data_IF_248303588949
#
_entry.id   IF_248303588949
#
_cell.length_a   1.000
_cell.length_b   1.000
_cell.length_c   1.000
_cell.angle_alpha   90.00
_cell.angle_beta   90.00
_cell.angle_gamma   90.00
#
_symmetry.space_group_name_H-M   'P 1'
#
loop_
_entity.id
_entity.type
_entity.pdbx_description
1 polymer ?
#
# COMPACT_ATOMS: atom_id res chain seq x y z
N UNK A 1 29.25 11.58 -39.99
CA UNK A 1 28.54 11.52 -39.14
C UNK A 1 27.25 11.64 -38.84
N UNK A 2 26.47 10.71 -38.84
CA UNK A 2 25.28 10.69 -38.86
C UNK A 2 24.54 11.03 -37.89
N UNK A 3 23.61 12.41 -37.66
CA UNK A 3 23.08 12.23 -36.80
C UNK A 3 21.65 11.53 -36.51
N UNK A 4 21.46 11.00 -35.43
CA UNK A 4 20.71 9.97 -34.48
C UNK A 4 19.40 11.35 -34.86
N UNK A 5 18.13 10.77 -35.56
CA UNK A 5 17.02 11.74 -35.52
C UNK A 5 16.21 10.84 -34.43
N UNK A 6 15.11 12.08 -33.50
CA UNK A 6 14.45 11.18 -33.08
C UNK A 6 13.29 9.76 -33.41
N UNK A 7 13.38 10.19 -34.55
CA UNK A 7 12.74 9.27 -35.13
C UNK A 7 13.04 7.68 -35.27
N UNK A 8 14.73 7.86 -35.24
CA UNK A 8 16.04 6.42 -34.77
C UNK A 8 15.90 6.06 -33.77
N UNK A 9 15.89 6.69 -32.86
CA UNK A 9 15.22 6.45 -30.94
C UNK A 9 14.65 6.24 -31.22
N UNK A 10 13.25 6.27 -31.44
CA UNK A 10 11.94 6.06 -31.12
C UNK A 10 12.08 4.78 -32.12
N UNK A 11 12.56 4.05 -33.35
CA UNK A 11 11.99 3.09 -33.85
C UNK A 11 13.48 2.12 -33.16
N UNK A 12 14.93 2.56 -32.83
CA UNK A 12 15.26 1.38 -31.63
C UNK A 12 14.73 0.91 -30.49
N UNK A 13 13.77 1.76 -29.87
CA UNK A 13 12.58 1.95 -28.31
C UNK A 13 11.90 0.80 -29.02
N UNK A 14 11.34 1.04 -30.26
CA UNK A 14 9.87 -0.23 -31.03
C UNK A 14 10.44 -1.45 -31.29
N UNK A 15 11.58 -1.87 -31.64
CA UNK A 15 12.26 -3.04 -32.07
C UNK A 15 12.35 -3.51 -30.74
N UNK A 16 12.07 -3.05 -29.32
CA UNK A 16 11.66 -4.17 -28.17
C UNK A 16 10.19 -4.09 -28.33
N UNK A 17 9.79 -5.52 -28.58
CA UNK A 17 8.35 -6.04 -28.65
C UNK A 17 7.54 -5.95 -27.18
N UNK A 18 8.21 -5.71 -25.96
CA UNK A 18 7.38 -5.42 -24.86
C UNK A 18 7.05 -4.00 -25.16
N UNK A 19 7.47 -2.49 -25.44
CA UNK A 19 7.56 -1.60 -25.68
C UNK A 19 6.67 -1.25 -27.36
N UNK A 20 6.81 -1.71 -28.10
CA UNK A 20 5.68 -1.99 -29.36
C UNK A 20 3.97 -2.73 -28.69
N UNK A 21 4.39 -3.51 -27.82
CA UNK A 21 3.12 -3.68 -27.25
C UNK A 21 2.28 -2.48 -26.50
N UNK A 22 3.27 -2.51 -25.69
CA UNK A 22 2.58 -0.85 -24.83
C UNK A 22 2.68 0.02 -25.37
N UNK A 23 2.84 0.55 -26.53
CA UNK A 23 2.42 1.90 -27.60
C UNK A 23 1.05 1.02 -28.22
N UNK A 24 0.87 0.10 -28.54
CA UNK A 24 -0.17 -0.40 -29.27
C UNK A 24 -1.73 -0.44 -28.61
N UNK A 25 -1.31 -0.60 -26.93
CA UNK A 25 -2.62 -0.69 -25.67
C UNK A 25 -2.51 0.48 -25.76
N UNK A 26 -1.43 1.70 -25.46
CA UNK A 26 -2.17 3.23 -25.26
C UNK A 26 -2.43 3.54 -26.28
N UNK A 27 -2.31 3.41 -27.83
CA UNK A 27 -3.14 3.76 -29.27
C UNK A 27 -4.17 3.09 -28.93
N UNK A 28 -4.78 1.84 -28.92
CA UNK A 28 -6.08 1.12 -28.45
C UNK A 28 -7.10 1.94 -28.04
N UNK A 29 -6.36 2.91 -26.64
CA UNK A 29 -7.24 3.12 -25.85
C UNK A 29 -7.20 4.80 -25.62
N UNK A 30 -6.35 5.37 -26.85
CA UNK A 30 -6.42 6.50 -26.73
C UNK A 30 -7.29 7.87 -26.43
N UNK A 31 -8.74 7.38 -27.13
CA UNK A 31 -9.56 7.79 -26.64
C UNK A 31 -10.57 7.88 -25.41
N UNK A 32 -10.49 6.88 -24.63
CA UNK A 32 -10.79 6.30 -22.99
C UNK A 32 -9.26 7.43 -22.67
N UNK A 33 -8.75 7.69 -23.13
CA UNK A 33 -7.64 8.99 -22.40
C UNK A 33 -7.54 10.03 -22.71
N UNK A 34 -8.06 10.40 -23.76
CA UNK A 34 -8.52 11.64 -23.63
C UNK A 34 -9.53 12.22 -22.66
N UNK A 35 -10.67 10.85 -23.21
CA UNK A 35 -11.57 11.44 -22.16
C UNK A 35 -11.56 11.41 -20.92
N UNK A 36 -10.91 10.93 -20.06
CA UNK A 36 -10.12 10.37 -18.60
C UNK A 36 -9.58 11.45 -18.36
N UNK A 37 -8.53 11.92 -19.61
CA UNK A 37 -8.02 13.43 -19.36
C UNK A 37 -8.91 14.80 -19.36
N UNK A 38 -10.00 14.58 -20.08
CA UNK A 38 -11.01 15.39 -19.86
C UNK A 38 -11.29 15.91 -18.72
N UNK A 39 -12.01 14.57 -18.61
CA UNK A 39 -12.84 14.54 -16.86
C UNK A 39 -12.04 14.93 -16.10
N UNK A 40 -10.91 14.35 -15.59
CA UNK A 40 -9.73 15.23 -14.76
C UNK A 40 -9.82 16.87 -14.98
N UNK A 41 -9.40 17.06 -16.26
CA UNK A 41 -9.47 19.05 -16.40
C UNK A 41 -10.76 19.02 -16.14
N UNK A 42 -11.95 18.82 -16.22
CA UNK A 42 -13.17 19.76 -15.86
C UNK A 42 -13.07 19.35 -14.32
N UNK A 43 -12.66 17.81 -13.69
CA UNK A 43 -12.39 18.05 -12.13
C UNK A 43 -11.72 19.30 -11.48
N UNK A 44 -10.52 19.16 -11.79
CA UNK A 44 -9.87 20.24 -11.43
C UNK A 44 -9.84 21.28 -11.39
N UNK A 45 -10.79 22.13 -12.20
CA UNK A 45 -11.39 23.52 -13.02
C UNK A 45 -12.69 23.47 -12.11
N UNK A 46 -13.35 22.61 -11.73
CA UNK A 46 -14.66 22.62 -10.48
C UNK A 46 -13.55 22.66 -9.01
N UNK A 47 -12.96 21.79 -8.92
CA UNK A 47 -12.49 21.64 -7.99
C UNK A 47 -11.74 23.26 -7.35
N UNK A 48 -11.41 23.98 -7.51
CA UNK A 48 -11.13 25.10 -7.29
C UNK A 48 -12.39 25.87 -6.76
N UNK A 49 -13.50 25.70 -7.76
CA UNK A 49 -14.87 26.48 -7.11
C UNK A 49 -15.30 25.81 -5.75
N UNK A 50 -15.21 24.49 -5.69
CA UNK A 50 -15.81 23.45 -4.56
C UNK A 50 -15.16 24.26 -3.39
N UNK A 51 -13.64 23.94 -3.28
CA UNK A 51 -12.86 24.08 -2.53
C UNK A 51 -12.82 25.61 -2.04
N UNK A 52 -13.04 26.81 -3.04
CA UNK A 52 -13.50 28.30 -2.49
C UNK A 52 -14.88 28.35 -1.99
N UNK A 53 -15.60 27.14 -2.13
CA UNK A 53 -16.92 27.33 -1.58
C UNK A 53 -16.80 26.89 -0.38
N UNK A 54 -16.01 25.86 0.04
CA UNK A 54 -16.28 25.50 0.85
C UNK A 54 -15.16 25.79 1.96
N UNK A 55 -14.36 26.46 1.47
CA UNK A 55 -13.38 27.68 2.16
C UNK A 55 -14.31 28.64 2.79
N UNK A 56 -15.07 29.47 2.27
CA UNK A 56 -16.16 29.95 2.37
C UNK A 56 -16.94 29.59 3.46
N UNK A 57 -17.58 28.50 2.97
CA UNK A 57 -18.43 28.16 4.15
C UNK A 57 -17.90 27.69 5.55
N UNK A 58 -16.51 26.90 6.13
CA UNK A 58 -16.05 27.13 7.14
C UNK A 58 -15.38 28.35 7.39
N UNK A 59 -15.28 29.50 6.76
CA UNK A 59 -14.53 30.75 7.25
C UNK A 59 -15.99 31.34 7.66
N UNK A 60 -16.86 31.10 6.86
CA UNK A 60 -18.67 31.46 7.72
C UNK A 60 -19.24 31.03 8.97
N UNK A 61 -18.51 29.96 8.96
CA UNK A 61 -19.42 28.71 9.87
C UNK A 61 -18.38 29.36 11.40
N UNK A 62 -17.21 29.75 11.32
CA UNK A 62 -16.18 30.22 11.96
C UNK A 62 -16.47 31.84 12.28
N UNK A 63 -16.74 32.83 11.34
CA UNK A 63 -16.92 33.89 11.65
C UNK A 63 -18.63 34.36 12.70
N UNK A 64 -19.43 33.20 11.97
CA UNK A 64 -20.71 33.28 12.46
C UNK A 64 -20.49 32.61 14.16
N UNK A 65 -19.82 33.93 14.88
CA UNK A 65 -19.84 33.96 16.63
C UNK A 65 -21.68 33.69 17.07
N UNK A 66 -22.41 32.44 16.20
CA UNK A 66 -23.48 31.72 16.81
C UNK A 66 -23.26 30.48 17.01
N UNK A 67 -21.92 29.78 17.14
CA UNK A 67 -21.69 28.60 17.35
C UNK A 67 -21.24 28.06 18.76
N UNK A 68 -22.41 28.10 19.82
CA UNK A 68 -22.92 28.06 20.73
C UNK A 68 -24.58 27.55 20.45
N UNK A 69 -24.77 26.82 19.69
CA UNK A 69 -26.30 26.43 19.44
C UNK A 69 -25.94 25.12 18.49
N UNK A 70 -24.90 24.84 17.77
CA UNK A 70 -25.02 23.70 16.72
C UNK A 70 -24.27 22.07 17.63
N UNK A 71 -24.75 21.41 18.63
CA UNK A 71 -23.91 19.76 18.84
C UNK A 71 -23.57 19.25 17.75
N UNK A 72 -22.17 19.12 17.88
CA UNK A 72 -21.10 18.85 17.05
C UNK A 72 -20.01 19.46 17.00
N UNK A 73 -20.01 21.06 16.73
CA UNK A 73 -19.20 21.76 16.19
C UNK A 73 -18.68 21.97 17.32
N UNK A 74 -18.41 22.41 18.48
CA UNK A 74 -17.42 22.31 19.36
C UNK A 74 -16.19 21.38 19.18
N UNK A 75 -16.55 20.37 18.96
CA UNK A 75 -15.61 19.55 18.94
C UNK A 75 -14.33 20.19 17.26
N UNK A 76 -14.92 20.81 16.39
CA UNK A 76 -14.47 21.08 15.49
C UNK A 76 -13.42 22.42 15.79
N UNK A 77 -13.75 23.23 17.15
CA UNK A 77 -13.27 24.24 17.34
C UNK A 77 -11.87 23.68 18.24
N UNK A 78 -11.92 22.47 19.06
CA UNK A 78 -10.76 22.16 19.33
C UNK A 78 -10.02 21.07 18.68
N UNK A 79 -10.14 21.40 17.17
CA UNK A 79 -9.35 20.73 16.45
C UNK A 79 -8.72 21.51 15.66
N UNK A 80 -7.53 21.45 16.36
CA UNK A 80 -5.94 22.58 15.51
C UNK A 80 -5.68 21.85 14.04
N UNK A 81 -6.77 22.09 13.23
CA UNK A 81 -6.29 22.12 11.69
C UNK A 81 -5.06 22.46 11.06
N UNK A 82 -4.72 23.61 12.00
CA UNK A 82 -3.07 23.79 11.45
C UNK A 82 -2.11 21.97 12.19
N UNK A 83 -1.99 21.97 13.05
CA UNK A 83 -1.37 20.49 13.76
C UNK A 83 -2.12 19.21 12.64
N UNK A 84 -3.56 18.95 12.29
CA UNK A 84 -3.83 18.43 11.47
C UNK A 84 -2.84 18.06 10.29
N UNK A 85 -3.13 19.21 9.78
CA UNK A 85 -2.34 19.71 8.29
C UNK A 85 -0.64 19.22 8.23
N UNK A 86 -0.17 19.40 9.58
CA UNK A 86 1.20 18.92 9.98
C UNK A 86 1.50 17.42 10.17
N UNK A 87 0.18 17.17 10.82
CA UNK A 87 0.10 16.07 10.77
C UNK A 87 0.06 14.92 9.46
N UNK A 88 -0.86 15.77 8.65
CA UNK A 88 -1.10 14.90 6.78
C UNK A 88 -0.06 15.02 6.31
N UNK A 89 0.94 16.67 6.33
CA UNK A 89 2.16 16.73 5.77
C UNK A 89 3.42 15.91 6.09
N UNK A 90 3.09 15.94 7.37
CA UNK A 90 4.40 14.56 8.04
C UNK A 90 4.01 13.29 7.50
N UNK A 91 2.95 13.00 7.66
CA UNK A 91 2.29 11.48 7.14
C UNK A 91 2.24 11.19 5.75
N UNK A 92 1.85 12.16 4.70
CA UNK A 92 2.30 12.25 3.23
C UNK A 92 3.64 12.15 2.75
N UNK A 93 4.62 13.11 3.31
CA UNK A 93 5.74 12.94 3.31
C UNK A 93 6.90 11.76 3.84
N UNK A 94 6.07 10.88 4.83
CA UNK A 94 6.62 9.38 5.68
C UNK A 94 6.06 8.53 4.00
N UNK A 95 4.67 8.88 3.29
CA UNK A 95 4.33 7.80 2.54
C UNK A 95 4.86 8.11 0.88
N UNK A 96 5.66 9.50 1.22
CA UNK A 96 6.30 9.98 -0.83
C UNK A 96 7.39 9.24 -0.54
N UNK A 97 8.29 9.10 0.77
CA UNK A 97 9.43 8.34 0.83
C UNK A 97 9.46 7.04 0.93
N UNK A 98 8.32 6.23 1.71
CA UNK A 98 7.79 5.04 1.37
C UNK A 98 7.32 4.53 0.03
N UNK A 99 6.78 5.54 -0.54
CA UNK A 99 6.50 5.00 -2.25
C UNK A 99 7.01 3.74 -2.85
N UNK A 100 8.33 4.22 -2.98
CA UNK A 100 9.34 2.98 -3.88
C UNK A 100 8.86 1.69 -3.40
N UNK A 101 8.94 1.95 -1.84
CA UNK A 101 9.19 0.24 -1.13
C UNK A 101 7.68 0.00 -1.09
N UNK A 102 6.28 0.57 -0.81
CA UNK A 102 5.20 0.23 -0.80
C UNK A 102 4.79 -0.24 -2.67
N UNK A 103 5.51 0.47 -3.76
CA UNK A 103 4.89 0.08 -4.50
C UNK A 103 5.81 -1.35 -5.33
N UNK A 104 7.33 -1.59 -4.56
CA UNK A 104 7.49 -2.40 -4.55
C UNK A 104 6.75 -4.09 -3.58
N UNK A 105 6.46 -3.66 -2.69
CA UNK A 105 5.30 -4.25 -2.00
C UNK A 105 3.98 -4.64 -2.92
N UNK A 106 3.39 -3.70 -3.49
CA UNK A 106 2.18 -3.42 -4.04
C UNK A 106 2.55 -4.65 -5.79
N UNK A 107 3.66 -4.34 -6.35
CA UNK A 107 4.43 -5.37 -7.53
C UNK A 107 4.50 -6.89 -7.06
N UNK A 108 5.16 -6.96 -5.83
CA UNK A 108 5.23 -8.22 -4.87
C UNK A 108 4.48 -9.06 -5.21
N UNK A 109 4.77 -10.25 -5.23
CA UNK A 109 3.80 -11.32 -4.90
C UNK A 109 3.12 -11.12 -3.70
N UNK A 110 3.58 -10.09 -2.22
CA UNK A 110 2.71 -10.14 -1.10
C UNK A 110 1.44 -9.47 -1.64
N UNK A 111 1.16 -8.94 -2.50
CA UNK A 111 -0.48 -8.74 -3.34
C UNK A 111 -1.16 -9.41 -3.28
N UNK A 112 -0.59 -10.62 -3.93
CA UNK A 112 -0.83 -11.90 -4.35
C UNK A 112 -2.10 -12.52 -3.06
N UNK A 113 -3.37 -12.91 -3.86
CA UNK A 113 -4.57 -13.65 -2.74
C UNK A 113 -4.15 -14.37 -2.22
N UNK A 114 -3.31 -15.25 -2.92
CA UNK A 114 -2.37 -16.30 -1.85
C UNK A 114 -0.76 -16.31 -0.58
N UNK A 115 -0.47 -14.88 -1.05
CA UNK A 115 0.46 -14.50 0.20
C UNK A 115 -0.34 -13.74 0.84
N UNK A 116 -1.52 -13.32 0.85
CA UNK A 116 -2.63 -12.51 1.40
C UNK A 116 -3.15 -13.63 2.41
N UNK A 117 -3.63 -15.05 2.25
CA UNK A 117 -3.91 -15.82 2.71
C UNK A 117 -2.66 -16.87 3.99
N UNK A 118 -1.70 -16.81 3.37
CA UNK A 118 -0.66 -17.39 4.25
C UNK A 118 -0.27 -16.00 5.42
N UNK A 119 0.09 -15.05 5.08
CA UNK A 119 -0.10 -13.54 6.09
C UNK A 119 -0.88 -13.64 7.00
N UNK A 120 -2.44 -13.74 6.79
CA UNK A 120 -3.54 -13.80 7.51
C UNK A 120 -3.46 -15.04 8.62
N UNK A 121 -3.02 -16.20 7.80
CA UNK A 121 -3.25 -17.35 9.02
C UNK A 121 -1.92 -17.45 9.94
N UNK A 122 -0.90 -16.79 9.06
CA UNK A 122 0.36 -16.92 10.42
C UNK A 122 0.38 -15.70 11.17
N UNK A 123 -0.75 -14.67 10.94
CA UNK A 123 -0.99 -13.33 12.07
C UNK A 123 -2.40 -14.44 13.30
N UNK A 124 -3.02 -14.82 12.56
CA UNK A 124 -3.98 -15.42 13.63
C UNK A 124 -3.32 -16.67 14.37
N UNK A 125 -2.13 -17.15 13.91
CA UNK A 125 -1.73 -18.06 14.56
C UNK A 125 -1.15 -17.94 15.74
N UNK A 126 -0.44 -16.67 15.18
CA UNK A 126 0.46 -15.44 15.99
C UNK A 126 -0.18 -14.90 17.43
N UNK A 127 -1.23 -14.66 16.58
CA UNK A 127 -2.49 -14.46 18.27
C UNK A 127 -2.58 -15.13 19.06
N UNK A 128 -3.29 -16.19 18.33
CA UNK A 128 -3.57 -17.38 19.41
C UNK A 128 -2.30 -18.08 20.06
N UNK A 129 -1.59 -18.24 19.49
CA UNK A 129 -0.44 -18.87 20.08
C UNK A 129 -0.02 -17.46 21.09
N UNK A 130 -0.06 -16.43 21.39
CA UNK A 130 0.29 -15.53 22.44
C UNK A 130 -0.75 -15.68 23.52
N UNK A 131 -2.00 -16.27 23.12
CA UNK A 131 -3.26 -16.08 23.98
C UNK A 131 -3.07 -17.51 24.51
N UNK A 132 -2.63 -18.54 23.64
CA UNK A 132 -2.35 -19.93 24.59
C UNK A 132 -0.95 -19.82 25.37
N UNK A 133 -0.32 -19.29 24.32
CA UNK A 133 1.00 -19.15 25.79
C UNK A 133 1.21 -18.90 27.36
N UNK A 134 -0.08 -17.69 27.15
CA UNK A 134 -0.22 -17.38 28.67
C UNK A 134 -1.34 -18.40 29.11
N UNK A 135 -1.70 -19.23 28.85
CA UNK A 135 -2.60 -20.51 29.40
C UNK A 135 -1.88 -21.79 29.74
N UNK A 136 -1.33 -22.24 28.46
CA UNK A 136 -0.20 -23.17 28.36
C UNK A 136 1.18 -22.92 28.29
N UNK A 137 1.88 -22.43 29.38
CA UNK A 137 3.55 -22.27 28.85
C UNK A 137 4.13 -23.02 28.31
N UNK A 138 5.41 -22.87 27.10
CA UNK A 138 6.35 -23.83 26.43
C UNK A 138 6.70 -24.41 27.57
N UNK A 139 6.71 -26.08 27.41
CA UNK A 139 7.32 -27.32 27.96
C UNK A 139 8.81 -27.03 27.99
N UNK A 140 9.34 -26.70 29.10
CA UNK A 140 10.46 -26.29 29.71
C UNK A 140 11.15 -27.93 30.23
N UNK A 141 10.57 -28.79 29.85
CA UNK A 141 11.27 -29.79 30.63
C UNK A 141 11.89 -31.37 29.20
N UNK A 142 12.66 -31.77 29.23
CA UNK A 142 13.10 -32.65 28.85
C UNK A 142 12.37 -33.58 27.61
N UNK A 143 11.18 -34.07 28.45
CA UNK A 143 10.07 -35.00 27.98
C UNK A 143 9.41 -34.35 27.53
N UNK A 144 9.23 -32.96 27.97
CA UNK A 144 7.93 -32.20 26.85
C UNK A 144 8.16 -31.63 25.48
N UNK A 145 9.81 -31.50 25.34
CA UNK A 145 10.42 -31.11 24.42
C UNK A 145 10.39 -32.43 22.96
N UNK A 146 10.51 -33.64 23.77
CA UNK A 146 10.69 -35.28 23.13
C UNK A 146 9.02 -35.43 22.79
N UNK A 147 7.96 -34.70 23.52
CA UNK A 147 6.85 -35.00 23.34
C UNK A 147 6.30 -34.05 22.03
N UNK A 148 6.85 -32.91 21.60
CA UNK A 148 6.42 -31.81 20.90
C UNK A 148 7.44 -32.65 19.45
N UNK A 149 8.37 -33.16 19.89
CA UNK A 149 8.67 -33.85 18.07
C UNK A 149 8.00 -34.95 17.40
N UNK A 150 6.55 -35.63 18.32
CA UNK A 150 5.86 -36.60 18.15
C UNK A 150 4.59 -35.64 17.73
N UNK A 151 4.29 -34.55 17.73
CA UNK A 151 3.09 -33.71 17.23
C UNK A 151 2.87 -33.68 16.02
N UNK A 152 2.38 -34.27 14.95
CA UNK A 152 1.94 -33.67 13.89
C UNK A 152 1.94 -32.13 13.33
N UNK A 153 1.62 -31.47 14.01
CA UNK A 153 1.36 -29.72 13.51
C UNK A 153 2.72 -29.25 13.91
N UNK A 154 3.12 -29.55 14.53
CA UNK A 154 5.02 -28.85 15.07
C UNK A 154 5.37 -29.55 13.72
N UNK A 155 5.63 -31.07 13.57
CA UNK A 155 6.82 -31.55 12.63
C UNK A 155 6.14 -30.53 10.96
N UNK A 156 4.52 -30.43 10.87
CA UNK A 156 4.65 -30.01 9.71
C UNK A 156 4.64 -27.99 9.86
N UNK A 157 4.88 -27.66 10.41
CA UNK A 157 5.22 -26.11 11.21
C UNK A 157 6.75 -25.92 10.67
N UNK A 158 7.33 -26.79 11.47
CA UNK A 158 8.86 -27.13 11.43
C UNK A 158 9.07 -27.33 9.49
N UNK A 159 8.16 -28.34 8.73
CA UNK A 159 9.00 -28.14 7.52
C UNK A 159 8.67 -27.52 6.30
N UNK A 160 7.45 -26.39 7.11
CA UNK A 160 7.05 -25.69 6.21
C UNK A 160 8.55 -24.48 6.37
N UNK A 161 8.97 -24.37 7.32
CA UNK A 161 10.48 -23.19 7.71
C UNK A 161 10.99 -23.69 7.25
N UNK A 162 11.76 -25.29 7.38
CA UNK A 162 12.63 -25.55 6.50
C UNK A 162 12.54 -25.27 4.89
N UNK A 163 11.18 -25.52 4.23
CA UNK A 163 11.54 -25.14 2.76
C UNK A 163 11.16 -23.86 2.54
N UNK A 164 10.65 -22.97 3.22
CA UNK A 164 10.90 -21.22 3.23
C UNK A 164 12.69 -21.00 3.33
N UNK A 165 12.88 -21.38 4.39
CA UNK A 165 14.73 -21.50 4.46
C UNK A 165 15.38 -21.99 3.05
N UNK A 166 15.02 -22.81 2.74
CA UNK A 166 15.96 -23.56 1.13
C UNK A 166 15.19 -22.61 0.40
N UNK A 167 13.96 -22.24 -0.15
CA UNK A 167 14.07 -21.37 -1.28
C UNK A 167 14.40 -20.07 -1.28
N UNK A 168 14.37 -19.56 0.32
CA UNK A 168 14.99 -18.37 0.14
C UNK A 168 16.58 -18.16 0.32
N UNK A 169 17.32 -19.21 0.51
CA UNK A 169 18.66 -19.53 0.49
C UNK A 169 19.51 -19.86 -0.84
N UNK A 170 18.13 -20.17 -1.93
CA UNK A 170 18.02 -20.33 -2.96
C UNK A 170 18.55 -19.07 -3.82
N UNK A 171 17.93 -18.48 -3.58
CA UNK A 171 17.01 -16.87 -4.26
C UNK A 171 18.61 -16.11 -3.74
N UNK A 172 19.22 -16.11 -2.31
CA UNK A 172 20.54 -15.21 -2.33
C UNK A 172 21.49 -15.64 -2.96
N UNK A 173 21.57 -17.24 -2.93
CA UNK A 173 22.93 -17.66 -3.73
C UNK A 173 23.27 -17.53 -5.08
N UNK A 174 22.05 -17.21 -5.58
CA UNK A 174 21.90 -16.87 -7.20
C UNK A 174 22.03 -15.48 -7.46
N UNK A 175 22.14 -14.46 -6.78
CA UNK A 175 22.37 -13.02 -7.02
C UNK A 175 23.68 -12.96 -6.52
#
# INVERSE_FOLDING_TARGET
MATVTPADDLRARLDDPAVAAALNNVLDHAELLAFLLGGLDGMLRRGDEITESLAGAIHEIRDSAAVDTVPGIESLKNVDLQALADSLTTLSGALVKATPAINTLLSSRLTDPQAVDVLANLGEALVDSRAAARSDPAPTTLRGLWRMRKDKDVLRGLGFMMQVAREFGRRIGSG
#
